data_IF_393785418776
#
_entry.id   IF_393785418776
#
_cell.length_a   1.000
_cell.length_b   1.000
_cell.length_c   1.000
_cell.angle_alpha   90.00
_cell.angle_beta   90.00
_cell.angle_gamma   90.00
#
_symmetry.space_group_name_H-M   'P 1'
#
loop_
_entity.id
_entity.type
_entity.pdbx_description
1 polymer ?
#
# COMPACT_ATOMS: atom_id res chain seq x y z
N UNK A 1 -14.19 4.86 -9.00
CA UNK A 1 -13.37 5.25 -10.42
C UNK A 1 -12.18 4.05 -10.88
N UNK A 2 -12.88 3.66 -11.89
CA UNK A 2 -12.35 2.56 -12.36
C UNK A 2 -11.04 2.68 -12.99
N UNK A 3 -9.77 2.01 -13.43
CA UNK A 3 -8.43 2.16 -13.73
C UNK A 3 -8.92 2.78 -15.46
N UNK A 4 -9.70 2.46 -15.90
CA UNK A 4 -10.23 3.18 -17.58
C UNK A 4 -10.61 4.35 -17.06
N UNK A 5 -11.10 4.49 -16.49
CA UNK A 5 -11.75 6.19 -16.17
C UNK A 5 -10.64 7.10 -16.04
N UNK A 6 -9.62 6.55 -15.13
CA UNK A 6 -8.41 7.34 -14.85
C UNK A 6 -7.33 7.27 -15.87
N UNK A 7 -7.02 6.19 -16.59
CA UNK A 7 -6.56 6.90 -17.89
C UNK A 7 -6.93 7.97 -18.80
N UNK A 8 -8.43 7.51 -18.85
CA UNK A 8 -8.74 8.68 -20.26
C UNK A 8 -8.92 9.82 -19.46
N UNK A 9 -8.82 10.21 -18.30
CA UNK A 9 -8.63 11.62 -17.73
C UNK A 9 -7.56 12.28 -17.97
N UNK A 10 -6.62 11.62 -16.98
CA UNK A 10 -4.74 11.76 -16.63
C UNK A 10 -4.46 11.70 -18.15
N UNK A 11 -5.04 10.73 -19.23
CA UNK A 11 -3.82 10.17 -20.70
C UNK A 11 -2.67 9.38 -20.23
N UNK A 12 -2.40 8.33 -20.85
CA UNK A 12 -1.83 6.99 -20.90
C UNK A 12 -0.56 7.01 -20.69
N UNK A 13 0.35 8.15 -20.74
CA UNK A 13 1.40 8.48 -20.35
C UNK A 13 1.47 8.66 -18.42
N UNK A 14 0.33 9.41 -18.20
CA UNK A 14 0.62 9.69 -16.77
C UNK A 14 0.26 8.76 -15.82
N UNK A 15 -0.87 8.26 -16.32
CA UNK A 15 -1.21 6.69 -16.06
C UNK A 15 -0.32 5.92 -15.92
N UNK A 16 0.70 5.35 -16.64
CA UNK A 16 1.44 4.51 -16.69
C UNK A 16 2.70 4.85 -15.68
N UNK A 17 2.97 6.18 -15.70
CA UNK A 17 3.53 6.77 -14.41
C UNK A 17 3.44 6.49 -13.39
N UNK A 18 1.93 6.35 -12.93
CA UNK A 18 1.53 6.27 -11.45
C UNK A 18 1.68 4.71 -11.09
N UNK A 19 0.97 4.32 -12.44
CA UNK A 19 1.38 2.60 -12.20
C UNK A 19 3.03 1.90 -11.67
N UNK A 20 3.90 2.61 -12.26
CA UNK A 20 5.31 2.43 -12.50
C UNK A 20 5.56 2.24 -10.51
N UNK A 21 5.33 3.75 -10.20
CA UNK A 21 5.61 4.25 -8.52
C UNK A 21 5.00 3.15 -8.18
N UNK A 22 3.02 2.60 -8.05
CA UNK A 22 2.35 1.69 -7.05
C UNK A 22 3.38 0.17 -7.56
N UNK A 23 4.10 -0.31 -8.27
CA UNK A 23 5.08 -1.19 -8.78
C UNK A 23 5.90 -1.09 -7.75
N UNK A 24 7.02 0.01 -7.96
CA UNK A 24 7.78 -0.01 -6.74
C UNK A 24 7.81 -0.11 -5.46
N UNK A 25 6.34 0.66 -5.28
CA UNK A 25 5.93 0.75 -3.61
C UNK A 25 5.66 -0.33 -3.16
N UNK A 26 4.95 -1.32 -4.17
CA UNK A 26 4.77 -2.98 -4.11
C UNK A 26 5.87 -3.74 -3.64
N UNK A 27 6.58 -3.56 -4.22
CA UNK A 27 8.03 -4.67 -4.50
C UNK A 27 8.93 -3.99 -3.10
N UNK A 28 9.02 -2.55 -2.81
CA UNK A 28 9.53 -2.73 -1.09
C UNK A 28 8.70 -2.98 -0.03
N UNK A 29 7.42 -2.83 -0.15
CA UNK A 29 6.23 -3.71 1.12
C UNK A 29 6.87 -5.00 1.26
N UNK A 30 6.62 -5.78 -0.09
CA UNK A 30 7.04 -7.03 -0.02
C UNK A 30 8.92 -7.37 0.07
N UNK A 31 9.45 -6.60 -0.17
CA UNK A 31 11.06 -6.83 0.26
C UNK A 31 11.54 -6.68 1.50
N UNK A 32 10.83 -5.75 1.97
CA UNK A 32 11.13 -5.45 3.88
C UNK A 32 9.43 -6.15 4.87
N UNK A 33 8.96 -6.25 4.53
CA UNK A 33 7.39 -6.37 5.38
C UNK A 33 6.74 -7.78 4.79
N UNK A 34 7.13 -8.70 4.14
CA UNK A 34 6.90 -9.60 3.55
C UNK A 34 6.63 -10.94 4.56
N UNK A 35 5.83 -11.29 5.32
CA UNK A 35 6.03 -11.96 6.49
C UNK A 35 5.41 -13.80 5.68
N UNK A 36 4.72 -14.02 4.51
CA UNK A 36 4.57 -14.99 3.71
C UNK A 36 2.94 -14.75 3.96
N UNK A 37 2.00 -14.28 4.44
CA UNK A 37 0.63 -13.69 5.01
C UNK A 37 -0.03 -12.29 4.12
N UNK A 38 0.46 -11.63 4.50
CA UNK A 38 0.04 -10.35 4.03
C UNK A 38 0.10 -9.78 2.12
N UNK A 39 0.93 -10.25 1.42
CA UNK A 39 0.55 -10.21 -0.01
C UNK A 39 -0.71 -9.68 -0.45
N UNK A 40 -1.18 -10.08 -0.27
CA UNK A 40 -2.78 -9.81 -0.76
C UNK A 40 -3.08 -8.53 -0.30
N UNK A 41 -2.84 -8.20 0.90
CA UNK A 41 -3.76 -7.09 1.80
C UNK A 41 -2.44 -5.52 0.84
N UNK A 42 -0.98 -5.90 0.80
CA UNK A 42 -0.49 -4.72 0.15
C UNK A 42 -0.59 -4.66 -1.02
N UNK A 43 -0.95 -5.92 -1.92
CA UNK A 43 -1.44 -5.38 -3.58
C UNK A 43 -2.77 -4.84 -3.44
N UNK A 44 -3.85 -4.99 -2.39
CA UNK A 44 -4.58 -4.40 -2.88
C UNK A 44 -4.67 -2.80 -2.08
N UNK A 45 -3.91 -2.37 -1.08
CA UNK A 45 -3.33 -0.79 -0.33
C UNK A 45 -2.91 -0.18 -1.68
N UNK A 46 -1.76 -0.84 -2.71
CA UNK A 46 -1.12 -0.01 -3.57
C UNK A 46 -2.03 0.16 -4.49
N UNK A 47 -3.11 -0.53 -4.51
CA UNK A 47 -4.27 -0.08 -5.83
C UNK A 47 -5.15 0.85 -5.67
N UNK A 48 -6.12 0.67 -4.52
CA UNK A 48 -6.75 1.58 -3.42
C UNK A 48 -6.73 2.41 -3.26
N UNK A 49 -5.32 2.81 -2.10
CA UNK A 49 -4.69 4.06 -1.68
C UNK A 49 -3.65 5.31 -2.83
N UNK A 50 -3.77 6.24 -2.00
CA UNK A 50 -2.78 6.90 -2.84
C UNK A 50 -1.66 6.27 -2.92
N UNK A 51 -0.60 6.83 -3.61
CA UNK A 51 0.63 6.56 -3.31
C UNK A 51 1.26 7.39 -2.21
N UNK A 52 0.69 8.72 -1.82
CA UNK A 52 1.33 9.40 -0.98
C UNK A 52 1.18 9.16 0.93
N UNK A 53 0.15 8.65 0.12
CA UNK A 53 -1.11 7.64 1.80
C UNK A 53 0.11 6.96 2.11
N UNK A 54 0.25 6.02 1.42
CA UNK A 54 1.62 4.86 1.70
C UNK A 54 2.77 5.46 2.28
N UNK A 55 3.69 6.32 1.07
CA UNK A 55 4.37 6.66 1.82
C UNK A 55 4.65 8.15 3.25
N UNK A 56 3.79 8.43 3.10
CA UNK A 56 3.44 8.82 4.88
C UNK A 56 3.52 8.01 6.03
N UNK A 57 2.95 6.81 5.84
CA UNK A 57 3.11 5.80 6.21
C UNK A 57 4.50 5.46 6.54
N UNK A 58 5.31 4.96 5.30
CA UNK A 58 6.42 4.26 5.35
C UNK A 58 7.33 5.33 6.01
N UNK A 59 7.12 6.35 5.66
CA UNK A 59 8.24 7.76 6.24
C UNK A 59 7.89 7.76 7.61
N UNK A 60 6.95 7.38 8.31
CA UNK A 60 6.52 7.75 10.22
C UNK A 60 7.24 6.17 10.61
N UNK A 61 6.97 5.80 10.36
CA UNK A 61 7.63 3.93 10.60
C UNK A 61 9.67 4.11 10.49
N UNK A 62 9.57 5.25 9.32
CA UNK A 62 11.36 4.87 9.05
C UNK A 62 11.86 5.87 10.40
N UNK A 63 10.96 6.68 11.10
CA UNK A 63 11.37 7.62 11.73
C UNK A 63 10.84 7.10 13.35
N UNK A 64 10.42 5.87 13.40
CA UNK A 64 9.96 5.23 14.67
C UNK A 64 11.23 4.28 15.24
N UNK A 65 11.91 3.99 16.32
CA UNK A 65 12.77 3.90 16.63
C UNK A 65 12.62 2.32 17.29
N UNK A 66 11.46 2.39 17.80
CA UNK A 66 10.50 1.02 18.69
C UNK A 66 10.25 0.11 17.18
N UNK A 67 9.54 0.94 15.80
CA UNK A 67 9.22 0.21 14.85
C UNK A 67 10.67 -0.37 14.07
N UNK A 68 11.75 -0.05 14.00
CA UNK A 68 12.83 -0.28 13.52
C UNK A 68 13.67 -1.40 14.13
N UNK A 69 13.32 -1.79 15.67
CA UNK A 69 13.90 -2.69 16.73
C UNK A 69 12.95 -3.83 16.23
N UNK A 70 11.97 -3.81 15.82
CA UNK A 70 10.63 -4.88 16.02
C UNK A 70 11.25 -6.41 14.74
N UNK A 71 10.80 -7.11 15.23
CA UNK A 71 11.06 -8.53 14.19
C UNK A 71 10.30 -7.81 13.13
N UNK A 72 10.81 -8.60 11.77
CA UNK A 72 9.90 -8.72 10.57
C UNK A 72 8.59 -8.88 10.43
N UNK A 73 8.25 -9.77 11.60
CA UNK A 73 6.30 -10.17 11.43
C UNK A 73 5.89 -9.41 12.23
N UNK A 74 6.34 -8.51 13.04
CA UNK A 74 5.59 -7.22 14.26
C UNK A 74 5.65 -6.02 13.33
N UNK A 75 6.73 -6.11 12.44
CA UNK A 75 7.18 -4.89 11.45
C UNK A 75 6.01 -4.73 10.70
N UNK A 76 5.86 -6.13 9.70
CA UNK A 76 4.78 -6.48 9.23
C UNK A 76 3.33 -6.35 9.09
N UNK A 77 2.88 -6.47 10.94
CA UNK A 77 1.65 -6.21 11.39
C UNK A 77 1.27 -4.71 11.81
N UNK A 78 2.18 -4.36 12.08
CA UNK A 78 2.17 -2.64 12.31
C UNK A 78 1.82 -1.81 10.88
N UNK A 79 2.51 -2.26 10.17
CA UNK A 79 2.36 -1.76 8.58
C UNK A 79 0.80 -2.32 8.08
N UNK A 80 0.48 -3.14 7.91
CA UNK A 80 -0.97 -3.91 7.64
C UNK A 80 -2.21 -2.87 8.60
N UNK A 81 -1.93 -2.65 9.68
CA UNK A 81 -2.79 -1.83 10.97
C UNK A 81 -3.04 -1.14 10.14
N UNK A 82 -1.64 -0.04 10.14
CA UNK A 82 -1.89 1.28 9.64
C UNK A 82 -2.24 1.32 8.58
N UNK A 83 -2.11 0.46 6.64
CA UNK A 83 -2.56 0.68 5.83
C UNK A 83 -4.30 0.53 6.21
N UNK A 84 -4.64 -0.17 6.89
CA UNK A 84 -6.08 -1.02 7.40
C UNK A 84 -6.80 0.79 7.85
N UNK A 85 -5.67 1.31 9.00
CA UNK A 85 -6.55 2.64 9.72
C UNK A 85 -6.69 3.88 8.84
N UNK A 86 -5.82 3.37 7.87
CA UNK A 86 -6.29 5.16 6.97
C UNK A 86 -7.17 4.54 5.85
N UNK A 87 -7.37 3.02 5.62
CA UNK A 87 -8.50 2.73 4.54
C UNK A 87 -9.57 2.35 5.09
N UNK A 88 -10.05 2.49 6.98
CA UNK A 88 -11.62 2.32 7.41
C UNK A 88 -12.29 3.68 7.27
N UNK A 89 -11.89 5.06 7.12
CA UNK A 89 -12.68 6.16 7.17
C UNK A 89 -12.79 6.32 5.77
N UNK A 90 -12.37 5.76 5.01
CA UNK A 90 -12.73 5.85 3.20
C UNK A 90 -13.73 5.15 3.17
N UNK A 91 -14.15 3.82 4.36
CA UNK A 91 -15.20 2.80 3.88
C UNK A 91 -14.31 1.65 2.94
N UNK A 92 -12.75 1.70 2.74
CA UNK A 92 -12.34 1.14 1.96
C UNK A 92 -11.60 -0.12 2.87
N UNK A 93 -12.00 -1.69 2.34
CA UNK A 93 -11.71 -2.89 2.68
C UNK A 93 -10.64 -3.40 1.85
N UNK A 94 -9.65 -3.82 2.86
CA UNK A 94 -8.52 -4.32 1.87
C UNK A 94 -8.09 -5.75 1.96
N UNK A 95 -9.22 -6.33 1.32
CA UNK A 95 -9.60 -7.98 0.54
C UNK A 95 -10.27 -7.87 -0.11
N UNK A 96 -9.75 -8.94 -0.84
CA UNK A 96 -9.96 -9.84 -2.09
C UNK A 96 -11.29 -10.02 -1.68
N UNK A 97 -12.35 -9.65 -2.82
CA UNK A 97 -13.73 -10.08 -2.92
C UNK A 97 -13.26 -11.41 -3.93
N UNK A 98 -13.88 -12.66 -3.48
CA UNK A 98 -14.48 -13.09 -4.41
C UNK A 98 -15.37 -13.35 -5.13
N UNK A 99 -15.24 -13.26 -6.56
CA UNK A 99 -16.66 -13.31 -7.58
C UNK A 99 -17.94 -14.51 -6.94
#
# INVERSE_FOLDING_TARGET
>A
MNDMEKASQIGIPAYNAEQEEKRKLLDFLLSHYNDGRRKNLFCVAVNLLTIKEIENILQTVKSDKDFQSMGKKEQASVIAKLLQDIAAPKGIELKLRKK
#
